data_IF_222227163160
#
_entry.id   IF_222227163160
#
_cell.length_a   1.000
_cell.length_b   1.000
_cell.length_c   1.000
_cell.angle_alpha   90.00
_cell.angle_beta   90.00
_cell.angle_gamma   90.00
#
_symmetry.space_group_name_H-M   'P 1'
#
loop_
_entity.id
_entity.type
_entity.pdbx_description
1 polymer ?
#
# COMPACT_ATOMS: atom_id res chain seq x y z
N UNK A 1 7.89 -29.36 -11.35
CA UNK A 1 8.55 -28.71 -9.93
C UNK A 1 9.71 -27.42 -10.77
N UNK A 2 9.11 -26.16 -10.70
CA UNK A 2 10.08 -24.65 -11.04
C UNK A 2 11.25 -24.76 -10.34
N UNK A 3 11.87 -24.35 -10.45
CA UNK A 3 13.06 -23.76 -9.10
C UNK A 3 13.03 -22.39 -9.18
N UNK A 4 13.52 -22.44 -7.69
CA UNK A 4 13.18 -21.03 -7.26
C UNK A 4 13.48 -20.12 -7.75
N UNK A 5 14.76 -20.15 -8.94
CA UNK A 5 15.28 -19.05 -9.91
C UNK A 5 13.92 -18.94 -10.81
N UNK A 6 13.30 -19.65 -11.15
CA UNK A 6 11.92 -19.31 -12.19
C UNK A 6 10.52 -18.69 -11.23
N UNK A 7 10.58 -19.30 -10.11
CA UNK A 7 9.50 -18.44 -9.52
C UNK A 7 9.71 -17.26 -9.12
N UNK A 8 11.48 -16.80 -8.69
CA UNK A 8 11.59 -15.29 -8.97
C UNK A 8 11.68 -14.41 -9.95
N UNK A 9 12.06 -15.21 -11.47
CA UNK A 9 12.19 -14.56 -12.35
C UNK A 9 11.35 -14.21 -13.19
N UNK A 10 9.67 -15.05 -13.05
CA UNK A 10 8.25 -14.95 -12.69
C UNK A 10 7.87 -13.34 -11.82
N UNK A 11 8.10 -13.02 -10.68
CA UNK A 11 7.48 -12.35 -9.63
C UNK A 11 8.59 -11.58 -10.36
N UNK A 12 9.70 -11.12 -10.71
CA UNK A 12 10.16 -10.05 -11.33
C UNK A 12 9.86 -9.44 -12.83
N UNK A 13 9.14 -10.55 -13.65
CA UNK A 13 8.62 -9.97 -14.67
C UNK A 13 7.60 -9.44 -14.16
N UNK A 14 6.53 -10.32 -13.84
CA UNK A 14 5.00 -9.79 -13.21
C UNK A 14 5.36 -7.99 -12.74
N UNK A 15 6.49 -7.56 -11.93
CA UNK A 15 6.37 -6.04 -11.53
C UNK A 15 7.12 -5.42 -12.53
N UNK A 16 7.68 -5.73 -13.55
CA UNK A 16 8.34 -5.28 -15.04
C UNK A 16 6.70 -5.11 -15.56
N UNK A 17 5.68 -5.44 -16.02
CA UNK A 17 4.22 -5.70 -16.19
C UNK A 17 3.68 -4.66 -16.23
N UNK A 18 3.63 -3.43 -15.34
CA UNK A 18 2.98 -2.50 -14.59
C UNK A 18 1.85 -2.91 -14.70
N UNK A 19 1.17 -4.17 -14.30
CA UNK A 19 0.24 -4.57 -13.94
C UNK A 19 -0.56 -4.63 -12.58
N UNK A 20 -1.45 -4.54 -12.28
CA UNK A 20 -2.42 -4.96 -10.97
C UNK A 20 -2.65 -6.33 -10.42
N UNK A 21 -1.81 -7.10 -9.96
CA UNK A 21 -2.46 -8.57 -9.93
C UNK A 21 -3.04 -8.29 -8.55
N UNK A 22 -4.83 -8.91 -8.90
CA UNK A 22 -5.54 -8.98 -7.62
C UNK A 22 -6.11 -10.47 -7.20
N UNK A 23 -5.94 -10.62 -5.67
CA UNK A 23 -6.73 -11.89 -5.80
C UNK A 23 -7.98 -11.92 -5.36
N UNK A 24 -8.81 -12.09 -6.32
CA UNK A 24 -10.75 -11.91 -6.08
C UNK A 24 -10.80 -12.82 -4.87
N UNK A 25 -11.83 -12.93 -3.96
CA UNK A 25 -12.44 -13.70 -2.94
C UNK A 25 -13.82 -12.95 -2.27
N UNK A 26 -14.67 -13.70 -1.76
CA UNK A 26 -15.73 -13.13 -1.01
C UNK A 26 -16.31 -13.47 0.25
N UNK A 27 -17.02 -12.64 1.22
CA UNK A 27 -16.67 -12.41 2.54
C UNK A 27 -18.39 -12.58 3.05
N UNK A 28 -19.04 -13.23 1.89
CA UNK A 28 -20.75 -13.16 2.20
C UNK A 28 -21.24 -11.97 1.56
N UNK A 29 -22.60 -11.91 2.52
CA UNK A 29 -23.57 -10.74 1.93
C UNK A 29 -23.25 -8.98 2.77
N UNK A 30 -23.66 -8.62 2.47
CA UNK A 30 -23.19 -7.32 2.85
C UNK A 30 -24.49 -6.75 3.89
N UNK A 31 -24.65 -6.01 4.85
CA UNK A 31 -25.68 -6.26 5.89
C UNK A 31 -27.15 -5.36 5.12
N UNK A 32 -27.08 -4.76 3.94
CA UNK A 32 -27.76 -4.03 3.08
C UNK A 32 -27.98 -4.82 1.61
N UNK A 33 -27.53 -6.09 1.14
CA UNK A 33 -27.38 -6.82 -0.09
C UNK A 33 -27.91 -7.92 0.28
N UNK A 34 -28.22 -8.47 -0.58
CA UNK A 34 -28.69 -9.88 -0.62
C UNK A 34 -27.50 -10.48 -1.70
N UNK A 35 -26.41 -9.65 -2.46
CA UNK A 35 -25.69 -9.57 -3.20
C UNK A 35 -24.48 -10.19 -2.46
N UNK A 36 -23.35 -11.12 -3.36
CA UNK A 36 -22.03 -11.41 -2.52
C UNK A 36 -21.28 -10.65 -3.60
N UNK A 37 -20.65 -9.57 -2.74
CA UNK A 37 -19.78 -8.75 -3.48
C UNK A 37 -18.36 -9.55 -3.51
N UNK A 38 -17.43 -8.44 -4.62
CA UNK A 38 -16.58 -9.22 -4.73
C UNK A 38 -15.24 -8.23 -4.22
N UNK A 39 -14.62 -8.92 -3.57
CA UNK A 39 -13.34 -8.22 -2.84
C UNK A 39 -12.13 -8.56 -3.05
N UNK A 40 -10.95 -7.61 -3.42
CA UNK A 40 -9.93 -8.06 -3.94
C UNK A 40 -8.23 -7.85 -3.36
N UNK A 41 -7.25 -8.65 -2.98
CA UNK A 41 -6.10 -8.21 -2.40
C UNK A 41 -5.01 -8.02 -3.56
N UNK A 42 -4.20 -7.65 -3.39
CA UNK A 42 -2.92 -7.57 -3.97
C UNK A 42 -2.21 -8.36 -3.80
N UNK A 43 -2.04 -9.40 -4.53
CA UNK A 43 -1.56 -10.86 -4.57
C UNK A 43 -0.32 -10.68 -3.88
N UNK A 44 0.41 -9.85 -3.88
CA UNK A 44 1.70 -9.87 -3.60
C UNK A 44 2.10 -9.61 -1.91
N UNK A 45 1.02 -9.12 -0.91
CA UNK A 45 0.35 -9.66 0.34
C UNK A 45 0.13 -10.49 0.72
N UNK A 46 -0.38 -11.75 -0.07
CA UNK A 46 -0.37 -12.87 0.26
C UNK A 46 0.57 -13.83 0.00
N UNK A 47 1.18 -14.39 1.54
CA UNK A 47 1.84 -15.92 1.42
C UNK A 47 1.37 -17.36 0.85
N UNK A 48 -0.02 -17.32 1.17
CA UNK A 48 -0.14 -18.89 1.07
C UNK A 48 -1.93 -18.67 1.05
N UNK A 49 -2.87 -19.70 0.91
CA UNK A 49 -3.96 -19.93 1.10
C UNK A 49 -4.48 -21.43 1.30
N UNK A 50 -4.95 -21.62 2.47
CA UNK A 50 -5.58 -22.79 2.70
C UNK A 50 -6.61 -23.27 3.19
N UNK A 51 -7.33 -24.28 3.62
CA UNK A 51 -8.73 -24.45 4.17
C UNK A 51 -8.51 -24.43 5.35
N UNK A 52 -9.41 -23.80 6.58
CA UNK A 52 -9.51 -22.90 7.68
C UNK A 52 -8.70 -24.29 8.30
N UNK A 53 -7.58 -24.01 9.18
CA UNK A 53 -6.92 -24.94 10.10
C UNK A 53 -7.94 -25.01 11.94
N UNK A 54 -7.29 -25.52 12.30
CA UNK A 54 -7.69 -25.37 13.77
C UNK A 54 -7.84 -24.20 14.29
N UNK A 55 -8.27 -23.37 15.29
CA UNK A 55 -7.93 -21.61 15.64
C UNK A 55 -8.13 -21.76 17.35
N UNK A 56 -7.28 -21.30 17.66
CA UNK A 56 -6.91 -21.43 19.21
C UNK A 56 -7.59 -19.93 19.82
N UNK A 57 -8.88 -19.77 20.11
CA UNK A 57 -9.27 -19.10 20.55
C UNK A 57 -7.93 -18.18 22.13
N UNK A 58 -8.27 -16.66 21.75
CA UNK A 58 -7.16 -16.03 22.54
C UNK A 58 -8.30 -15.07 23.78
N UNK A 59 -7.99 -15.63 25.13
CA UNK A 59 -8.71 -14.75 25.63
C UNK A 59 -8.25 -13.10 25.78
N UNK A 60 -10.12 -12.27 26.06
CA UNK A 60 -9.76 -10.98 25.62
C UNK A 60 -9.57 -10.26 24.44
N UNK A 61 -9.22 -11.76 23.37
CA UNK A 61 -9.20 -10.97 21.94
C UNK A 61 -10.71 -10.15 21.38
N UNK A 62 -10.05 -9.18 20.67
CA UNK A 62 -11.11 -7.89 19.89
C UNK A 62 -11.82 -8.46 18.92
N UNK A 63 -12.98 -8.00 18.64
CA UNK A 63 -14.30 -8.22 18.02
C UNK A 63 -14.29 -9.63 17.24
N UNK A 64 -13.22 -8.68 16.22
CA UNK A 64 -12.86 -9.85 14.90
C UNK A 64 -11.33 -10.55 15.07
N UNK A 65 -11.20 -11.07 16.24
CA UNK A 65 -10.26 -11.72 16.42
C UNK A 65 -10.39 -12.81 16.57
N UNK A 66 -9.83 -13.60 15.57
CA UNK A 66 -10.81 -15.48 15.82
C UNK A 66 -9.58 -16.06 16.66
N UNK A 67 -8.65 -16.18 16.94
CA UNK A 67 -7.77 -16.40 17.70
C UNK A 67 -6.23 -16.37 16.49
N UNK A 68 -5.19 -17.70 17.40
CA UNK A 68 -4.24 -17.70 16.59
C UNK A 68 -4.25 -19.23 15.76
N UNK A 69 -3.25 -19.57 15.34
CA UNK A 69 -2.81 -21.10 14.73
C UNK A 69 -1.81 -21.00 14.30
N UNK A 70 -1.19 -22.18 14.22
CA UNK A 70 0.48 -22.68 13.82
C UNK A 70 -0.27 -22.94 12.71
N UNK A 71 0.86 -22.47 11.58
CA UNK A 71 1.49 -22.58 10.26
C UNK A 71 3.22 -22.56 9.96
N UNK A 72 3.35 -24.13 10.00
CA UNK A 72 4.83 -24.29 9.67
C UNK A 72 5.79 -24.11 10.70
N UNK A 73 4.77 -24.25 12.19
CA UNK A 73 5.53 -23.82 12.97
C UNK A 73 5.66 -22.02 13.59
N UNK A 74 5.08 -21.44 12.66
CA UNK A 74 4.92 -19.97 13.09
C UNK A 74 3.52 -19.87 13.41
N UNK A 75 3.44 -18.96 14.62
CA UNK A 75 1.89 -19.33 15.70
C UNK A 75 1.60 -17.47 15.03
N UNK A 76 0.34 -17.74 14.46
CA UNK A 76 -0.02 -16.45 13.82
C UNK A 76 -1.51 -15.72 13.88
N UNK A 77 -1.97 -14.56 14.09
CA UNK A 77 -3.14 -14.09 14.48
C UNK A 77 -3.98 -14.75 13.06
N UNK A 78 -5.37 -14.80 13.66
CA UNK A 78 -6.22 -15.39 12.39
C UNK A 78 -7.60 -14.20 12.90
N UNK A 79 -7.77 -13.34 11.65
CA UNK A 79 -8.98 -12.05 11.66
C UNK A 79 -10.38 -12.63 10.64
N UNK A 80 -11.28 -11.90 10.88
CA UNK A 80 -12.61 -12.95 10.81
C UNK A 80 -12.84 -11.64 10.00
N UNK A 81 -12.16 -11.19 8.25
CA UNK A 81 -12.16 -10.43 7.47
C UNK A 81 -13.95 -10.08 6.88
N UNK A 82 -14.55 -11.02 7.06
CA UNK A 82 -15.72 -10.68 6.74
C UNK A 82 -16.62 -10.02 7.86
N UNK A 83 -16.38 -10.22 8.89
CA UNK A 83 -17.13 -9.19 10.39
C UNK A 83 -16.31 -8.26 10.05
N UNK A 84 -15.12 -7.85 9.93
CA UNK A 84 -14.11 -6.47 10.03
C UNK A 84 -15.18 -5.68 8.75
N UNK A 85 -15.62 -6.45 7.79
CA UNK A 85 -16.09 -5.22 7.15
C UNK A 85 -17.42 -5.22 6.71
N UNK A 86 -18.26 -5.95 8.10
CA UNK A 86 -20.06 -5.65 7.49
C UNK A 86 -20.70 -6.65 6.60
N UNK A 87 -19.79 -7.91 6.55
CA UNK A 87 -20.65 -9.05 5.71
C UNK A 87 -20.53 -10.25 6.51
N UNK A 88 -21.54 -11.28 6.48
CA UNK A 88 -22.06 -12.15 6.75
C UNK A 88 -22.19 -13.33 5.89
N UNK A 89 -21.54 -14.29 6.15
CA UNK A 89 -20.61 -15.36 5.24
C UNK A 89 -21.86 -16.49 4.97
N UNK A 90 -22.23 -16.91 4.20
CA UNK A 90 -23.46 -17.99 3.97
C UNK A 90 -22.76 -19.34 4.37
N UNK A 91 -21.84 -19.55 4.11
CA UNK A 91 -21.60 -20.67 4.00
C UNK A 91 -20.32 -21.16 4.73
N UNK A 92 -19.96 -20.12 5.89
CA UNK A 92 -18.89 -20.29 6.80
C UNK A 92 -17.34 -19.77 6.42
N UNK A 93 -16.38 -19.16 7.32
CA UNK A 93 -15.62 -19.07 7.06
C UNK A 93 -14.74 -19.90 6.89
N UNK A 94 -14.43 -20.69 5.61
CA UNK A 94 -14.07 -22.07 5.32
C UNK A 94 -12.16 -21.88 4.80
N UNK A 95 -11.78 -20.80 4.33
CA UNK A 95 -10.27 -20.24 3.85
C UNK A 95 -9.87 -19.24 4.80
N UNK A 96 -8.38 -19.68 4.80
CA UNK A 96 -7.32 -19.13 5.36
C UNK A 96 -6.60 -18.22 4.56
N UNK A 97 -6.58 -17.29 4.37
CA UNK A 97 -5.33 -16.34 3.47
C UNK A 97 -4.26 -16.17 4.50
N UNK A 98 -3.50 -16.39 4.32
CA UNK A 98 -1.95 -16.21 4.91
C UNK A 98 -1.01 -15.41 4.29
N UNK A 99 -1.11 -13.79 4.78
CA UNK A 99 -0.60 -12.84 4.14
C UNK A 99 0.63 -11.97 5.39
N UNK A 100 1.85 -11.46 4.56
CA UNK A 100 3.19 -11.20 5.00
C UNK A 100 3.07 -9.94 4.35
N UNK A 101 3.49 -8.77 5.17
CA UNK A 101 3.47 -7.16 4.99
C UNK A 101 4.00 -6.51 5.83
N UNK A 102 4.15 -5.52 6.03
CA UNK A 102 4.85 -4.73 7.27
C UNK A 102 5.64 -5.08 8.38
N UNK A 103 6.32 -6.56 7.70
CA UNK A 103 7.22 -7.04 8.82
C UNK A 103 6.22 -7.87 9.59
N UNK A 104 5.21 -7.86 9.31
CA UNK A 104 4.05 -8.75 10.37
C UNK A 104 3.65 -10.11 9.16
N UNK A 105 3.03 -11.81 10.09
CA UNK A 105 2.62 -12.74 9.32
C UNK A 105 1.35 -12.65 10.03
N UNK A 106 0.53 -12.44 9.33
CA UNK A 106 -1.21 -12.43 9.39
C UNK A 106 -2.07 -13.28 9.03
N UNK A 107 -3.06 -13.70 9.36
CA UNK A 107 -4.38 -14.25 8.07
C UNK A 107 -5.37 -13.76 8.45
N UNK A 108 -6.24 -14.01 7.31
CA UNK A 108 -7.46 -13.75 6.84
C UNK A 108 -8.21 -14.58 6.70
N UNK A 109 -9.70 -15.16 7.00
CA UNK A 109 -10.86 -16.08 7.73
C UNK A 109 -11.41 -15.05 6.32
N UNK A 110 -11.66 -15.71 5.36
CA UNK A 110 -12.79 -15.34 4.17
C UNK A 110 -13.57 -17.07 4.05
N UNK A 111 -14.92 -16.23 3.19
CA UNK A 111 -16.03 -17.02 2.49
C UNK A 111 -15.02 -18.33 1.81
N UNK A 112 -14.59 -17.73 0.50
CA UNK A 112 -14.45 -17.99 -0.74
C UNK A 112 -13.23 -17.51 -1.12
N UNK A 113 -12.16 -17.41 -2.21
CA UNK A 113 -11.48 -17.42 -2.98
C UNK A 113 -11.89 -17.43 -4.47
N UNK A 114 -12.23 -16.59 -5.27
CA UNK A 114 -12.53 -16.60 -6.42
C UNK A 114 -11.22 -17.10 -7.62
N UNK A 115 -10.48 -15.90 -8.04
CA UNK A 115 -9.58 -15.78 -9.33
C UNK A 115 -8.16 -15.04 -9.10
N UNK A 116 -7.23 -15.16 -9.57
CA UNK A 116 -6.57 -14.03 -9.98
C UNK A 116 -6.78 -13.38 -11.08
N UNK A 117 -6.66 -12.12 -11.16
CA UNK A 117 -6.73 -11.36 -12.21
C UNK A 117 -5.67 -10.21 -12.31
N UNK A 118 -5.52 -10.12 -13.67
CA UNK A 118 -4.32 -8.93 -14.16
C UNK A 118 -5.13 -7.83 -14.78
N UNK A 119 -4.93 -6.53 -14.06
CA UNK A 119 -5.43 -5.56 -14.45
C UNK A 119 -4.47 -4.21 -14.79
N UNK A 120 -4.91 -3.71 -15.60
CA UNK A 120 -3.93 -2.21 -16.14
C UNK A 120 -4.47 -1.34 -14.95
N UNK A 121 -3.77 -0.40 -14.36
CA UNK A 121 -3.90 0.83 -13.36
C UNK A 121 -4.98 1.18 -14.03
N UNK A 122 -5.45 1.69 -14.94
CA UNK A 122 -6.38 2.56 -15.30
C UNK A 122 -7.60 1.73 -15.12
N UNK A 123 -7.57 0.63 -15.33
CA UNK A 123 -9.13 -0.21 -14.45
C UNK A 123 -9.49 -0.10 -12.97
N UNK A 124 -8.51 0.62 -12.39
CA UNK A 124 -8.19 0.49 -10.64
C UNK A 124 -8.50 2.39 -10.52
N UNK A 125 -10.03 2.13 -10.11
CA UNK A 125 -10.36 3.72 -9.77
C UNK A 125 -10.26 3.77 -7.98
N UNK A 126 -9.73 5.50 -7.57
CA UNK A 126 -9.70 5.18 -6.33
C UNK A 126 -10.86 5.57 -5.71
N UNK A 127 -11.15 4.63 -4.31
CA UNK A 127 -12.49 4.29 -3.69
C UNK A 127 -12.63 6.10 -2.64
N UNK A 128 -12.17 6.68 -2.08
CA UNK A 128 -12.01 7.27 -0.90
C UNK A 128 -13.16 8.34 -0.97
N UNK A 129 -14.01 8.66 -2.05
CA UNK A 129 -14.77 9.81 -1.71
C UNK A 129 -16.04 9.02 -1.01
N UNK A 130 -16.42 7.52 -1.45
CA UNK A 130 -17.14 6.58 -1.78
C UNK A 130 -17.61 5.97 0.01
N UNK A 131 -16.45 6.09 0.78
CA UNK A 131 -16.04 4.85 1.56
C UNK A 131 -16.33 5.55 3.55
N UNK A 132 -17.19 5.33 4.54
CA UNK A 132 -16.61 5.63 5.14
C UNK A 132 -15.91 4.60 6.08
N UNK A 133 -14.14 4.98 6.77
CA UNK A 133 -13.57 4.32 7.75
C UNK A 133 -12.72 3.97 6.81
N UNK A 134 -12.47 3.92 5.49
CA UNK A 134 -10.85 3.81 4.98
C UNK A 134 -10.60 2.53 4.75
N UNK A 135 -11.92 1.72 4.92
CA UNK A 135 -11.16 -0.14 4.49
C UNK A 135 -11.30 -0.06 2.98
N UNK A 136 -11.44 0.73 2.25
CA UNK A 136 -11.35 -0.07 1.01
C UNK A 136 -10.52 1.34 0.17
N UNK A 137 -9.48 0.64 -0.45
CA UNK A 137 -8.53 1.49 -1.32
C UNK A 137 -8.97 2.12 -2.52
N UNK A 138 -9.54 1.18 -3.27
CA UNK A 138 -9.83 1.05 -5.10
C UNK A 138 -10.56 0.48 -5.07
N UNK A 139 -12.00 1.00 -6.18
CA UNK A 139 -12.65 0.31 -7.27
C UNK A 139 -12.01 -0.59 -7.98
N UNK A 140 -11.73 -1.85 -8.46
CA UNK A 140 -11.39 -2.43 -9.67
C UNK A 140 -12.02 -2.67 -10.99
N UNK A 141 -12.38 -2.45 -12.35
CA UNK A 141 -13.02 -2.69 -13.35
C UNK A 141 -12.33 -4.35 -13.79
N UNK A 142 -13.39 -5.59 -13.56
CA UNK A 142 -12.60 -6.67 -14.04
C UNK A 142 -12.50 -6.84 -15.41
N UNK A 143 -13.46 -6.50 -16.35
CA UNK A 143 -13.50 -6.64 -17.70
C UNK A 143 -13.36 -5.55 -18.43
N UNK A 144 -13.36 -5.52 -19.75
CA UNK A 144 -13.37 -4.43 -20.18
C UNK A 144 -14.32 -2.92 -20.59
N UNK A 145 -15.76 -4.51 -20.87
CA UNK A 145 -17.66 -3.56 -20.70
C UNK A 145 -17.26 -2.55 -19.41
N UNK A 146 -17.23 -1.33 -20.53
CA UNK A 146 -17.98 0.06 -19.19
C UNK A 146 -18.75 0.33 -18.64
N UNK A 147 -20.17 0.06 -19.68
CA UNK A 147 -21.18 -0.07 -18.76
C UNK A 147 -21.38 -0.97 -18.01
N UNK A 148 -21.07 -2.29 -18.65
CA UNK A 148 -21.55 -4.01 -17.76
C UNK A 148 -20.36 -4.64 -17.00
N UNK A 149 -19.51 -3.41 -16.63
CA UNK A 149 -18.57 -4.42 -16.34
C UNK A 149 -18.18 -4.85 -14.43
N UNK A 150 -18.07 -5.93 -14.13
CA UNK A 150 -17.77 -7.05 -12.61
C UNK A 150 -17.01 -5.82 -12.17
N UNK A 151 -17.11 -5.00 -10.88
CA UNK A 151 -16.53 -4.34 -10.01
C UNK A 151 -16.17 -5.47 -9.11
N UNK A 152 -14.82 -5.00 -8.20
CA UNK A 152 -14.53 -5.46 -6.78
C UNK A 152 -13.54 -4.60 -6.49
N UNK A 153 -13.86 -4.42 -4.92
CA UNK A 153 -13.46 -3.70 -3.89
C UNK A 153 -12.02 -4.06 -3.31
N UNK A 154 -11.12 -3.41 -3.62
CA UNK A 154 -9.61 -3.42 -3.11
C UNK A 154 -9.36 -2.85 -2.03
N UNK A 155 -9.43 -4.21 -0.74
CA UNK A 155 -9.50 -4.04 0.61
C UNK A 155 -7.99 -3.39 0.89
N UNK A 156 -7.96 -2.07 1.89
CA UNK A 156 -6.83 -1.54 3.28
C UNK A 156 -6.73 -2.88 4.05
N UNK A 157 -6.27 -3.91 4.23
CA UNK A 157 -6.22 -4.88 4.72
C UNK A 157 -5.03 -4.34 5.91
N UNK A 158 -4.29 -3.52 5.42
CA UNK A 158 -3.27 -2.94 6.92
C UNK A 158 -4.03 -2.11 7.70
N UNK A 159 -5.11 -0.81 7.14
CA UNK A 159 -6.41 -0.49 7.92
C UNK A 159 -7.24 -1.11 8.58
N UNK A 160 -7.81 -2.74 8.48
CA UNK A 160 -8.36 -3.73 8.79
C UNK A 160 -7.71 -4.24 10.48
N UNK A 161 -6.46 -4.65 9.35
CA UNK A 161 -5.57 -5.16 10.56
C UNK A 161 -5.55 -4.22 12.18
N UNK A 162 -4.89 -3.43 11.75
CA UNK A 162 -5.05 -2.18 12.72
C UNK A 162 -6.11 -2.00 13.56
N UNK A 163 -7.11 -1.71 12.77
CA UNK A 163 -8.42 -1.38 13.49
C UNK A 163 -9.13 -2.83 14.62
N UNK A 164 -8.34 -3.84 14.17
CA UNK A 164 -8.60 -4.95 14.37
C UNK A 164 -7.60 -5.16 15.56
N UNK A 165 -6.17 -5.53 15.29
CA UNK A 165 -5.01 -5.20 16.44
C UNK A 165 -4.42 -4.10 16.20
N UNK A 166 -4.80 -3.12 17.05
CA UNK A 166 -4.25 -1.73 17.20
C UNK A 166 -3.14 -1.97 18.20
N UNK A 167 -1.60 -0.85 17.34
CA UNK A 167 -0.64 -0.97 17.93
C UNK A 167 -0.47 -1.11 19.66
N UNK A 168 -0.24 -1.46 20.09
CA UNK A 168 0.27 -1.00 21.89
C UNK A 168 0.85 0.18 21.97
N UNK A 169 1.84 1.03 21.18
CA UNK A 169 2.39 2.35 21.20
C UNK A 169 2.03 3.10 20.09
N UNK A 170 2.01 4.73 19.90
CA UNK A 170 2.17 5.72 18.90
C UNK A 170 2.95 5.17 17.74
N UNK A 171 2.86 4.90 16.58
CA UNK A 171 3.82 4.70 14.97
C UNK A 171 5.00 6.23 15.47
N UNK A 172 4.06 7.52 15.91
CA UNK A 172 5.03 8.22 15.71
C UNK A 172 5.36 8.83 16.71
N UNK A 173 6.70 8.53 17.65
CA UNK A 173 7.30 9.14 18.62
C UNK A 173 8.21 10.32 18.25
N UNK A 174 7.57 11.97 18.40
CA UNK A 174 8.78 12.79 18.01
C UNK A 174 10.23 12.35 18.82
N UNK A 175 10.41 12.25 19.88
CA UNK A 175 11.62 11.85 20.50
C UNK A 175 12.88 11.15 19.82
N UNK A 176 12.25 9.77 18.99
CA UNK A 176 12.18 9.13 18.07
C UNK A 176 13.11 8.93 16.89
N UNK A 177 12.57 10.40 16.53
CA UNK A 177 12.07 11.04 14.93
C UNK A 177 13.83 11.55 14.58
N UNK A 178 14.57 11.95 15.29
CA UNK A 178 16.10 12.38 15.36
C UNK A 178 16.02 13.71 15.38
N UNK A 179 17.27 14.83 14.44
CA UNK A 179 17.01 16.10 14.36
C UNK A 179 16.20 16.38 12.99
N UNK A 180 15.61 17.59 13.18
CA UNK A 180 14.93 18.31 12.52
C UNK A 180 15.31 18.46 10.88
N UNK A 181 14.63 18.27 9.62
CA UNK A 181 14.84 18.50 8.59
C UNK A 181 15.04 19.73 8.04
N UNK A 182 16.29 20.40 7.37
CA UNK A 182 16.36 22.15 6.74
C UNK A 182 15.64 21.68 5.56
N UNK A 183 15.07 22.03 5.36
CA UNK A 183 14.72 22.60 3.57
C UNK A 183 14.94 23.85 3.09
N UNK A 184 15.60 23.49 2.03
CA UNK A 184 15.32 24.80 0.79
C UNK A 184 13.89 25.70 1.26
N UNK A 185 14.11 26.76 1.48
CA UNK A 185 13.01 27.71 1.69
C UNK A 185 11.97 28.08 0.35
N UNK A 186 10.78 27.67 0.84
CA UNK A 186 9.95 27.42 -0.08
C UNK A 186 9.45 25.81 -0.99
N UNK A 187 10.27 25.16 -0.40
CA UNK A 187 10.39 23.65 -1.18
C UNK A 187 9.66 23.12 0.13
N UNK A 188 9.04 21.69 -0.59
CA UNK A 188 8.43 20.59 0.09
C UNK A 188 8.67 19.37 0.07
N UNK A 189 8.14 18.56 0.53
CA UNK A 189 8.46 16.49 -0.03
C UNK A 189 6.93 16.79 -0.55
N UNK A 190 6.93 15.93 -1.52
CA UNK A 190 5.40 15.48 -2.27
C UNK A 190 5.55 14.41 -2.18
N UNK A 191 4.58 14.04 -0.96
CA UNK A 191 4.15 12.36 -0.68
C UNK A 191 2.81 11.95 -1.35
N UNK A 192 3.00 10.76 -2.17
CA UNK A 192 1.78 9.99 -2.67
C UNK A 192 1.66 8.43 -1.84
N UNK A 193 0.11 7.76 -1.08
CA UNK A 193 -0.11 7.07 -0.66
C UNK A 193 -1.92 6.48 -1.22
N UNK A 194 -2.10 5.88 -1.64
CA UNK A 194 -3.69 5.59 -1.31
C UNK A 194 -4.34 5.35 -0.10
N UNK A 195 -3.55 4.60 0.46
CA UNK A 195 -4.16 4.30 2.08
C UNK A 195 -3.79 5.68 3.21
N UNK A 196 -5.41 5.99 3.62
CA UNK A 196 -5.38 6.78 4.65
C UNK A 196 -4.68 7.07 5.70
N UNK A 197 -5.06 5.64 6.43
CA UNK A 197 -3.71 4.88 7.51
C UNK A 197 -2.20 5.79 7.08
N UNK A 198 -2.01 5.03 5.91
CA UNK A 198 -0.80 5.42 5.69
C UNK A 198 -0.21 7.15 5.31
N UNK A 199 -0.79 7.73 4.89
CA UNK A 199 -1.07 8.89 4.52
C UNK A 199 -1.19 9.75 5.72
N UNK A 200 -1.95 9.01 6.92
CA UNK A 200 -1.75 10.06 8.27
C UNK A 200 -0.23 9.97 8.57
N UNK A 201 0.14 8.96 9.01
CA UNK A 201 1.65 8.45 9.22
C UNK A 201 2.61 9.12 8.77
N UNK A 202 2.66 9.49 7.11
CA UNK A 202 3.84 10.00 6.65
C UNK A 202 3.35 11.62 7.63
N UNK A 203 2.22 11.98 7.28
CA UNK A 203 2.16 13.42 7.60
C UNK A 203 3.01 13.64 8.79
N UNK A 204 2.20 13.11 9.83
CA UNK A 204 2.42 13.11 11.30
C UNK A 204 3.90 12.71 11.45
N UNK A 205 4.71 11.76 10.33
CA UNK A 205 6.19 11.83 10.41
C UNK A 205 6.96 13.11 9.98
N UNK A 206 6.24 13.60 9.07
CA UNK A 206 6.95 14.88 8.21
C UNK A 206 6.46 16.21 9.45
N UNK A 207 5.32 16.32 9.92
CA UNK A 207 5.31 17.06 11.05
C UNK A 207 6.10 17.69 12.39
N UNK A 208 6.52 16.19 12.45
CA UNK A 208 7.52 15.80 13.62
C UNK A 208 8.91 15.69 13.34
N UNK A 209 9.17 15.95 12.06
CA UNK A 209 10.56 16.13 11.51
C UNK A 209 10.68 18.20 11.08
N UNK A 210 9.57 18.88 11.27
CA UNK A 210 9.22 20.14 10.65
C UNK A 210 9.24 20.33 9.38
N UNK A 211 9.42 19.41 8.63
CA UNK A 211 9.07 19.36 7.06
C UNK A 211 8.03 19.82 6.36
N UNK A 212 7.52 20.63 5.24
CA UNK A 212 6.88 21.10 4.84
C UNK A 212 6.40 20.14 3.55
N UNK A 213 5.19 19.71 3.39
CA UNK A 213 4.32 18.57 2.19
C UNK A 213 3.44 18.81 1.77
N UNK A 214 3.48 18.30 0.51
CA UNK A 214 1.96 18.16 0.19
C UNK A 214 1.82 16.48 -0.03
N UNK A 215 0.20 16.12 0.47
CA UNK A 215 0.02 14.86 0.29
C UNK A 215 -0.98 14.55 -1.12
N UNK A 216 -0.74 13.83 -1.76
CA UNK A 216 -1.07 13.33 -3.02
C UNK A 216 -1.65 11.64 -2.34
N UNK A 217 -3.11 11.28 -3.30
CA UNK A 217 -4.39 10.22 -2.85
C UNK A 217 -3.72 9.01 -4.13
N UNK A 218 -2.88 9.65 -4.98
CA UNK A 218 -2.38 8.69 -6.41
C UNK A 218 -1.04 8.84 -7.07
N UNK A 219 -0.51 8.02 -7.48
CA UNK A 219 0.69 8.87 -8.18
C UNK A 219 0.56 9.40 -9.43
N UNK A 220 -0.76 9.57 -10.56
CA UNK A 220 -1.29 10.47 -11.38
C UNK A 220 -1.29 11.61 -10.74
N UNK A 221 -2.14 11.81 -9.51
CA UNK A 221 -2.46 13.24 -8.59
C UNK A 221 -0.58 13.77 -8.26
N UNK A 222 0.43 12.92 -7.82
CA UNK A 222 1.64 13.38 -7.80
C UNK A 222 2.26 13.79 -9.26
N UNK A 223 2.36 13.09 -9.89
CA UNK A 223 2.25 13.71 -11.13
C UNK A 223 2.29 15.25 -11.31
N UNK A 224 0.81 15.42 -11.47
CA UNK A 224 0.48 16.49 -12.45
C UNK A 224 0.59 17.43 -11.12
N UNK A 225 0.46 17.38 -9.88
CA UNK A 225 1.22 18.48 -9.20
C UNK A 225 2.78 18.60 -9.25
N UNK A 226 3.66 17.51 -9.53
CA UNK A 226 5.13 17.80 -9.54
C UNK A 226 5.28 18.95 -11.03
N UNK A 227 4.55 18.60 -11.90
CA UNK A 227 4.52 19.23 -13.20
C UNK A 227 4.04 20.67 -12.72
N UNK A 228 2.51 20.97 -12.37
CA UNK A 228 2.32 22.41 -11.55
C UNK A 228 3.91 23.00 -11.37
N UNK A 229 3.82 22.79 -10.19
CA UNK A 229 5.47 23.12 -9.31
C UNK A 229 6.55 23.39 -10.05
N UNK A 230 7.02 22.55 -10.86
CA UNK A 230 7.73 23.13 -12.21
C UNK A 230 7.58 24.14 -12.81
N UNK A 231 6.10 24.20 -13.61
CA UNK A 231 5.97 25.27 -14.24
C UNK A 231 5.85 27.04 -13.69
N UNK A 232 5.50 26.60 -12.10
CA UNK A 232 5.32 27.63 -11.25
C UNK A 232 7.08 27.83 -10.60
N UNK A 233 7.90 26.92 -10.79
CA UNK A 233 9.21 27.24 -10.65
C UNK A 233 10.03 28.17 -11.58
N UNK A 234 10.28 27.25 -13.19
CA UNK A 234 9.70 28.15 -14.23
C UNK A 234 9.78 29.62 -14.46
N UNK A 235 8.30 30.11 -14.52
CA UNK A 235 7.99 31.22 -14.12
C UNK A 235 8.54 31.94 -12.72
N UNK A 236 8.93 31.72 -12.00
CA UNK A 236 9.86 32.17 -10.49
C UNK A 236 11.54 32.63 -11.46
N UNK A 237 11.47 31.92 -12.44
CA UNK A 237 13.42 31.90 -12.34
C UNK A 237 13.93 30.89 -12.01
N UNK A 238 13.28 29.62 -11.19
CA UNK A 238 14.22 28.82 -10.79
C UNK A 238 13.83 27.66 -11.19
N UNK A 239 14.79 26.58 -10.46
CA UNK A 239 14.77 24.89 -10.80
C UNK A 239 13.44 24.37 -9.95
N UNK A 240 12.91 23.46 -10.44
CA UNK A 240 12.31 21.90 -9.53
C UNK A 240 12.83 21.64 -8.24
N UNK A 241 13.97 21.60 -7.63
CA UNK A 241 14.46 21.53 -6.87
C UNK A 241 14.64 22.51 -5.71
N UNK A 242 14.18 23.69 -6.26
CA UNK A 242 13.61 24.73 -5.51
C UNK A 242 12.36 24.99 -5.09
N UNK A 243 11.27 24.00 -5.56
CA UNK A 243 10.10 23.43 -4.61
C UNK A 243 9.51 22.15 -4.31
N UNK A 244 10.44 21.57 -5.04
CA UNK A 244 10.49 19.76 -4.59
C UNK A 244 11.31 19.63 -4.10
N UNK A 245 12.00 19.18 -2.57
CA UNK A 245 13.16 18.76 -2.53
C UNK A 245 13.24 17.61 -2.01
N UNK A 246 12.24 16.12 -2.53
CA UNK A 246 12.25 14.72 -2.41
C UNK A 246 10.34 14.69 -2.89
N UNK A 247 10.46 13.32 -3.76
CA UNK A 247 9.10 12.85 -3.47
C UNK A 247 9.13 11.55 -3.08
N UNK A 248 8.03 11.40 -1.86
CA UNK A 248 7.71 10.07 -1.41
C UNK A 248 6.84 9.65 -1.78
N UNK A 249 6.64 7.90 -2.06
CA UNK A 249 5.79 7.40 -3.11
C UNK A 249 5.64 6.18 -2.78
N UNK A 250 4.31 5.26 -2.35
CA UNK A 250 4.05 4.40 -2.30
C UNK A 250 4.28 3.35 -3.76
N UNK A 251 4.37 2.27 -3.61
CA UNK A 251 4.18 1.56 -4.55
C UNK A 251 3.23 1.13 -5.61
N UNK A 252 1.57 0.93 -4.67
CA UNK A 252 0.58 0.12 -4.84
C UNK A 252 -0.62 1.50 -4.88
N UNK A 253 -0.58 2.12 -5.97
CA UNK A 253 -1.63 2.98 -5.84
C UNK A 253 -2.43 2.75 -7.44
N UNK A 254 -3.79 3.63 -7.32
CA UNK A 254 -4.51 3.45 -8.15
C UNK A 254 -4.13 4.67 -9.18
N UNK A 255 -4.16 4.75 -10.28
CA UNK A 255 -4.48 4.77 -11.72
C UNK A 255 -2.83 5.49 -12.26
N UNK A 256 -1.88 5.70 -11.46
CA UNK A 256 -0.41 5.05 -11.22
C UNK A 256 -0.02 4.72 -10.22
N UNK A 257 0.94 3.59 -10.42
CA UNK A 257 1.36 3.23 -9.52
C UNK A 257 3.02 3.76 -9.63
N UNK A 258 3.78 3.60 -7.93
CA UNK A 258 5.15 4.22 -7.77
C UNK A 258 5.88 3.62 -8.63
N UNK A 259 6.13 2.52 -9.11
CA UNK A 259 7.57 2.17 -9.84
C UNK A 259 7.17 3.17 -11.04
N UNK A 260 6.01 2.99 -12.11
CA UNK A 260 5.68 4.10 -13.49
C UNK A 260 5.78 5.82 -12.72
N UNK A 261 5.28 6.09 -11.35
CA UNK A 261 6.05 7.65 -11.12
C UNK A 261 7.55 7.63 -11.62
N UNK A 262 8.29 6.87 -10.70
CA UNK A 262 9.34 7.29 -10.51
C UNK A 262 10.06 6.92 -11.75
N UNK A 263 10.05 5.92 -12.74
CA UNK A 263 10.34 6.03 -14.07
C UNK A 263 10.32 7.36 -14.87
N UNK A 264 9.17 7.87 -14.91
CA UNK A 264 8.44 9.43 -15.39
C UNK A 264 9.28 10.07 -15.09
N UNK A 265 9.41 10.33 -13.52
CA UNK A 265 10.59 11.55 -12.89
C UNK A 265 11.76 11.38 -13.30
N UNK A 266 12.50 10.18 -13.61
CA UNK A 266 14.00 9.81 -13.34
C UNK A 266 14.61 9.73 -15.25
N UNK A 267 13.43 9.86 -15.83
CA UNK A 267 12.99 10.08 -17.45
C UNK A 267 13.32 11.63 -18.01
N UNK A 268 12.99 12.41 -17.25
CA UNK A 268 12.20 13.88 -17.77
C UNK A 268 13.91 14.64 -17.71
N UNK A 269 14.43 14.96 -18.34
CA UNK A 269 14.80 16.11 -17.61
C UNK A 269 15.11 17.13 -16.91
N UNK A 270 13.53 17.35 -16.85
CA UNK A 270 13.00 18.52 -15.96
C UNK A 270 13.49 17.88 -13.90
N UNK A 271 13.01 16.92 -14.16
CA UNK A 271 12.78 16.09 -12.80
C UNK A 271 13.55 14.98 -12.58
N UNK A 272 14.66 14.62 -13.03
CA UNK A 272 15.32 13.67 -12.80
C UNK A 272 16.32 13.98 -11.57
N UNK A 273 16.57 15.24 -11.44
CA UNK A 273 17.39 15.47 -10.22
C UNK A 273 16.82 15.22 -9.09
N UNK A 274 15.48 15.24 -8.92
CA UNK A 274 14.37 15.51 -7.78
C UNK A 274 15.09 13.62 -7.24
N UNK A 275 14.80 14.09 -5.94
CA UNK A 275 15.43 12.30 -5.18
C UNK A 275 14.02 11.89 -5.03
N UNK A 276 13.59 10.20 -5.44
CA UNK A 276 12.61 10.11 -5.16
C UNK A 276 12.98 8.34 -3.99
N UNK A 277 11.93 8.51 -3.00
CA UNK A 277 11.90 7.29 -1.82
C UNK A 277 10.83 6.72 -2.07
N UNK A 278 10.91 5.50 -2.20
CA UNK A 278 9.49 4.51 -2.33
C UNK A 278 9.21 4.16 -0.57
N UNK A 279 8.35 3.99 -0.39
CA UNK A 279 7.94 3.93 1.29
C UNK A 279 6.64 3.06 0.87
N UNK A 280 6.95 1.45 1.02
CA UNK A 280 5.43 0.43 1.16
C UNK A 280 5.89 -0.66 1.87
N UNK A 281 4.94 -1.24 2.11
CA UNK A 281 4.03 -2.29 3.35
C UNK A 281 5.10 -3.52 2.41
N UNK A 282 5.48 -3.97 1.02
CA UNK A 282 6.04 -4.97 0.46
C UNK A 282 7.66 -5.41 0.96
N UNK A 283 7.64 -6.33 1.61
CA UNK A 283 9.20 -6.84 2.22
C UNK A 283 9.95 -7.79 1.06
N UNK A 284 10.58 -7.90 1.18
CA UNK A 284 11.94 -8.30 0.42
C UNK A 284 12.62 -8.06 -0.63
N UNK A 285 13.67 -8.78 -0.75
CA UNK A 285 15.17 -8.46 -1.58
C UNK A 285 14.99 -8.02 -3.03
N UNK A 286 13.78 -8.89 -3.63
CA UNK A 286 13.89 -8.69 -4.97
C UNK A 286 12.82 -7.14 -5.06
N UNK A 287 12.12 -6.82 -4.10
CA UNK A 287 11.66 -5.52 -4.53
C UNK A 287 12.82 -4.41 -4.28
N UNK A 288 13.64 -4.36 -3.29
CA UNK A 288 14.66 -3.44 -3.57
C UNK A 288 15.89 -3.52 -4.67
N UNK A 289 16.11 -4.47 -5.28
CA UNK A 289 16.59 -4.74 -6.64
C UNK A 289 15.52 -3.72 -7.74
N UNK A 290 14.49 -4.37 -7.64
CA UNK A 290 13.63 -3.77 -8.95
C UNK A 290 13.26 -1.92 -8.28
N UNK A 291 12.82 -1.47 -7.32
CA UNK A 291 13.07 0.18 -7.06
C UNK A 291 14.81 0.32 -7.34
N UNK A 292 15.67 -0.28 -7.28
CA UNK A 292 16.68 0.15 -7.59
C UNK A 292 16.63 0.46 -9.38
N UNK A 293 16.32 -0.31 -9.70
CA UNK A 293 16.34 -0.73 -11.43
C UNK A 293 15.35 0.46 -12.54
N UNK A 294 14.35 1.09 -11.40
CA UNK A 294 13.44 2.09 -11.89
C UNK A 294 14.36 3.83 -11.61
N UNK A 295 15.39 3.47 -11.20
CA UNK A 295 15.97 4.73 -10.52
C UNK A 295 15.72 5.36 -9.31
N UNK A 296 14.98 4.54 -8.29
CA UNK A 296 14.24 5.35 -7.08
C UNK A 296 15.90 5.44 -6.17
N UNK A 297 16.50 6.30 -5.52
CA UNK A 297 17.17 6.63 -4.48
C UNK A 297 17.34 6.13 -3.39
N UNK A 298 15.84 5.76 -2.46
CA UNK A 298 15.93 4.82 -1.08
C UNK A 298 14.62 3.99 -1.20
N UNK A 299 15.10 3.37 -0.58
CA UNK A 299 13.42 2.35 -0.02
C UNK A 299 13.51 1.98 1.34
N UNK A 300 12.03 2.30 1.86
CA UNK A 300 12.03 2.15 2.92
C UNK A 300 10.35 1.22 3.48
N UNK A 301 10.50 0.36 4.24
CA UNK A 301 9.78 -0.06 4.67
C UNK A 301 8.23 0.36 5.16
N UNK A 302 6.83 0.63 4.88
CA UNK A 302 5.85 1.41 6.02
C UNK A 302 6.15 0.95 7.31
N UNK A 303 5.48 1.95 8.36
CA UNK A 303 5.18 2.05 9.67
C UNK A 303 6.07 2.00 10.78
N UNK A 304 7.20 2.32 10.26
CA UNK A 304 8.69 2.96 11.10
C UNK A 304 8.83 4.16 10.73
N UNK A 305 8.27 5.17 11.59
CA UNK A 305 8.79 6.74 11.29
C UNK A 305 10.23 7.18 11.16
N UNK A 306 10.98 5.88 12.47
CA UNK A 306 12.31 6.43 12.56
C UNK A 306 12.70 6.01 11.44
N UNK A 307 12.83 5.06 10.52
CA UNK A 307 13.38 4.97 9.81
C UNK A 307 13.30 6.03 8.33
N UNK A 308 11.95 5.57 8.29
CA UNK A 308 11.07 6.96 7.52
C UNK A 308 12.13 8.58 7.43
N UNK A 309 12.51 8.86 8.86
CA UNK A 309 13.05 10.11 9.10
C UNK A 309 14.62 10.16 8.73
N UNK A 310 15.03 8.97 8.96
CA UNK A 310 16.46 8.36 8.91
C UNK A 310 16.80 8.57 7.22
N UNK A 311 16.00 7.48 6.80
CA UNK A 311 15.92 7.70 4.90
C UNK A 311 15.73 8.60 4.23
N UNK A 312 14.81 9.68 4.87
CA UNK A 312 14.67 11.38 4.54
C UNK A 312 16.48 11.98 4.39
N UNK A 313 16.71 11.90 5.79
CA UNK A 313 17.74 13.09 5.92
C UNK A 313 19.25 12.29 4.78
N UNK A 314 18.95 11.23 4.76
CA UNK A 314 20.41 10.61 4.04
C UNK A 314 20.30 10.64 2.55
N UNK A 315 18.85 10.47 2.26
CA UNK A 315 18.66 11.18 0.48
C UNK A 315 19.36 12.42 0.67
N UNK A 316 18.65 13.60 1.72
CA UNK A 316 18.81 14.73 1.25
C UNK A 316 19.81 15.31 1.56
N UNK A 317 21.37 14.10 2.13
CA UNK A 317 22.36 14.38 2.62
C UNK A 317 22.50 15.42 3.93
N UNK A 318 21.28 15.33 5.11
CA UNK A 318 21.73 16.19 5.92
C UNK A 318 21.88 15.04 7.45
#
# INVERSE_FOLDING_TARGET
>A
MATVQQEVDERTNLTSSNKFELLLFRLGEAAHSSQRELFGINVFKVREIMVMPTITAVAGSTKHMLGMTNIRGQVIPVIDLAGAVGCQPKNGLNILMVTEYARSTQAFAVEEVDQIVRLDWSQVLSAESSTQGGMITSIARLDGDVDNTRLAQVLDVEQILRNVMPPSAPDVNAANMGPMVKLRPGSVVLAADDSMLARTLIEQSLVAMGVQYIMCKTGKEAWDRLQTLSDAAVAEGKSIGDKVALVLTDLEMPEMDGFTLTRKIKQDNRFKSVPVVIHSSLSGSANEVHVKSVGADAYVGKFVAAELAATIRDVLKQ
#
